data_IF_392533144456
#
_entry.id   IF_392533144456
#
_cell.length_a   1.000
_cell.length_b   1.000
_cell.length_c   1.000
_cell.angle_alpha   90.00
_cell.angle_beta   90.00
_cell.angle_gamma   90.00
#
_symmetry.space_group_name_H-M   'P 1'
#
loop_
_entity.id
_entity.type
_entity.pdbx_description
1 polymer ?
#
# COMPACT_ATOMS: atom_id res chain seq x y z
N UNK A 1 -35.26 -79.29 7.21
CA UNK A 1 -35.53 -78.04 7.63
C UNK A 1 -34.84 -77.23 8.54
N UNK A 2 -34.41 -76.28 8.18
CA UNK A 2 -33.00 -75.60 8.75
C UNK A 2 -33.02 -74.34 7.40
N UNK A 3 -33.47 -73.42 8.01
CA UNK A 3 -33.28 -72.19 7.03
C UNK A 3 -31.81 -72.02 7.43
N UNK A 4 -30.86 -71.83 6.81
CA UNK A 4 -30.24 -70.28 7.10
C UNK A 4 -30.10 -69.02 5.53
N UNK A 5 -30.06 -67.94 6.60
CA UNK A 5 -30.57 -66.60 6.22
C UNK A 5 -29.15 -65.92 5.39
N UNK A 6 -29.77 -65.74 4.01
CA UNK A 6 -28.85 -64.89 3.01
C UNK A 6 -29.34 -63.22 2.81
N UNK A 7 -29.32 -62.27 3.96
CA UNK A 7 -29.83 -61.06 3.80
C UNK A 7 -29.00 -60.29 2.53
N UNK A 8 -29.97 -59.54 1.55
CA UNK A 8 -30.20 -59.19 0.05
C UNK A 8 -29.81 -57.56 0.50
N UNK A 9 -28.46 -56.94 0.11
CA UNK A 9 -28.52 -55.46 -0.12
C UNK A 9 -29.48 -55.17 -0.17
N UNK A 10 -29.85 -54.35 0.98
CA UNK A 10 -30.39 -52.99 0.86
C UNK A 10 -29.39 -51.79 0.42
N UNK A 11 -29.20 -51.07 -1.06
CA UNK A 11 -28.44 -50.03 -1.02
C UNK A 11 -29.26 -48.67 -0.01
N UNK A 12 -28.45 -48.34 1.21
CA UNK A 12 -28.92 -46.72 1.88
C UNK A 12 -28.35 -45.69 1.07
N UNK A 13 -28.90 -44.69 1.20
CA UNK A 13 -28.35 -43.24 -0.02
C UNK A 13 -27.91 -42.56 1.18
N UNK A 14 -26.97 -42.52 1.21
CA UNK A 14 -25.98 -41.37 1.96
C UNK A 14 -25.28 -40.54 0.94
N UNK A 15 -25.70 -39.55 0.20
CA UNK A 15 -24.86 -38.67 -0.36
C UNK A 15 -24.21 -37.73 1.02
N UNK A 16 -23.10 -37.12 0.79
CA UNK A 16 -22.64 -36.63 1.67
C UNK A 16 -23.41 -35.45 1.50
N UNK A 17 -24.18 -34.86 1.81
CA UNK A 17 -24.65 -33.66 2.18
C UNK A 17 -23.45 -31.66 1.59
N UNK A 18 -23.66 -31.57 0.45
CA UNK A 18 -22.83 -30.00 -0.33
C UNK A 18 -22.06 -28.95 0.96
N UNK A 19 -21.16 -28.78 0.92
CA UNK A 19 -20.58 -27.92 1.87
C UNK A 19 -20.99 -26.45 1.50
N UNK A 20 -21.78 -26.47 0.82
CA UNK A 20 -21.65 -24.70 -0.03
C UNK A 20 -22.80 -23.80 0.34
N UNK A 21 -22.90 -24.35 2.05
CA UNK A 21 -23.43 -22.98 2.69
C UNK A 21 -22.93 -22.36 4.19
N UNK A 22 -21.68 -22.41 4.05
CA UNK A 22 -21.12 -21.91 5.08
C UNK A 22 -19.98 -20.79 4.82
N UNK A 23 -20.39 -19.82 4.15
CA UNK A 23 -19.41 -19.03 4.01
C UNK A 23 -20.26 -17.40 3.79
N UNK A 24 -21.75 -17.67 4.54
CA UNK A 24 -22.39 -16.00 4.23
C UNK A 24 -22.02 -15.18 5.88
N UNK A 25 -21.80 -15.96 6.68
CA UNK A 25 -21.36 -15.38 8.20
C UNK A 25 -20.13 -14.05 8.03
N UNK A 26 -18.91 -14.45 7.57
CA UNK A 26 -18.13 -13.87 7.94
C UNK A 26 -17.84 -12.25 7.06
N UNK A 27 -18.86 -12.19 6.32
CA UNK A 27 -19.06 -10.90 5.36
C UNK A 27 -19.71 -9.91 6.44
N UNK A 28 -20.76 -10.08 7.54
CA UNK A 28 -21.30 -9.10 8.58
C UNK A 28 -20.55 -8.65 9.52
N UNK A 29 -19.40 -8.82 9.55
CA UNK A 29 -18.41 -8.30 10.37
C UNK A 29 -17.10 -6.97 9.76
N UNK A 30 -17.28 -7.11 8.90
CA UNK A 30 -16.62 -5.58 8.66
C UNK A 30 -17.86 -4.55 8.97
N UNK A 31 -17.52 -3.91 10.21
CA UNK A 31 -17.43 -2.53 10.48
C UNK A 31 -17.32 -1.71 8.76
N UNK A 32 -18.65 -1.14 8.57
CA UNK A 32 -18.86 -0.37 7.09
C UNK A 32 -17.65 0.63 7.26
N UNK A 33 -16.52 0.76 7.22
CA UNK A 33 -15.19 1.00 6.90
C UNK A 33 -15.79 3.11 6.09
N UNK A 34 -16.23 3.68 7.14
CA UNK A 34 -16.46 5.01 6.27
C UNK A 34 -15.30 5.75 5.41
N UNK A 35 -15.83 5.57 4.09
CA UNK A 35 -14.69 6.03 3.35
C UNK A 35 -15.18 7.52 3.32
N UNK A 36 -15.99 8.18 3.89
CA UNK A 36 -16.07 9.91 3.43
C UNK A 36 -15.25 10.62 4.64
N UNK A 37 -14.61 9.70 5.69
CA UNK A 37 -13.95 10.52 6.18
C UNK A 37 -12.47 10.54 5.65
N UNK A 38 -11.91 9.88 4.56
CA UNK A 38 -10.53 10.06 3.93
C UNK A 38 -10.54 11.49 3.10
N UNK A 39 -12.48 11.96 2.67
CA UNK A 39 -11.87 13.11 2.33
C UNK A 39 -10.78 13.71 2.57
N UNK A 40 -10.71 14.24 4.26
CA UNK A 40 -9.37 14.75 4.45
C UNK A 40 -8.20 15.11 4.18
N UNK A 41 -8.24 13.99 3.02
CA UNK A 41 -7.06 13.67 2.15
C UNK A 41 -7.18 14.02 0.45
N UNK A 42 -8.49 14.50 0.21
CA UNK A 42 -8.47 14.89 -1.59
C UNK A 42 -7.40 15.81 -1.55
N UNK A 43 -7.26 15.47 -2.63
CA UNK A 43 -5.76 16.56 -3.58
C UNK A 43 -7.37 17.68 -4.30
N UNK A 44 -6.91 18.89 -4.54
CA UNK A 44 -7.44 19.91 -5.57
C UNK A 44 -6.53 20.43 -6.37
N UNK A 45 -7.29 20.23 -7.41
CA UNK A 45 -6.91 20.83 -8.62
C UNK A 45 -7.45 21.90 -9.13
N UNK A 46 -6.26 22.95 -9.02
CA UNK A 46 -6.83 24.47 -9.82
C UNK A 46 -7.75 24.50 -11.00
N UNK A 47 -7.63 23.75 -12.32
CA UNK A 47 -8.11 23.52 -13.11
C UNK A 47 -8.16 22.23 -13.67
N UNK A 48 -9.19 22.75 -14.91
CA UNK A 48 -8.92 20.56 -16.21
C UNK A 48 -8.06 20.75 -16.96
N UNK A 49 -7.03 21.91 -16.97
CA UNK A 49 -5.83 21.82 -18.28
C UNK A 49 -4.93 22.97 -17.70
N UNK A 50 -3.92 22.34 -17.62
CA UNK A 50 -2.65 23.11 -17.91
C UNK A 50 -2.15 24.20 -18.72
N UNK A 51 -2.31 25.06 -18.65
CA UNK A 51 -1.50 26.56 -19.29
C UNK A 51 0.18 25.72 -19.91
N UNK A 52 0.44 26.52 -21.20
CA UNK A 52 1.88 25.95 -21.86
C UNK A 52 1.73 25.89 -23.51
N UNK A 53 2.80 26.26 -23.65
CA UNK A 53 3.26 26.37 -25.24
C UNK A 53 2.80 25.27 -25.69
N UNK A 54 3.56 24.15 -25.33
CA UNK A 54 3.93 22.98 -25.86
C UNK A 54 2.19 21.97 -25.10
N UNK A 55 1.46 21.88 -26.10
CA UNK A 55 0.18 21.33 -25.61
C UNK A 55 0.37 19.60 -25.16
N UNK A 56 1.41 19.09 -25.67
CA UNK A 56 1.76 17.73 -25.48
C UNK A 56 2.48 17.72 -23.97
N UNK A 57 3.34 19.02 -23.95
CA UNK A 57 4.04 18.61 -22.46
C UNK A 57 3.12 18.72 -21.64
N UNK A 58 2.16 19.83 -21.74
CA UNK A 58 1.74 20.15 -20.57
C UNK A 58 0.49 18.61 -20.32
N UNK A 59 -0.35 18.20 -21.34
CA UNK A 59 -0.84 16.75 -21.00
C UNK A 59 -0.30 15.91 -20.36
N UNK A 60 1.32 15.57 -20.83
CA UNK A 60 1.96 14.51 -20.13
C UNK A 60 2.44 15.27 -18.57
N UNK A 61 2.48 16.33 -18.10
CA UNK A 61 2.62 16.74 -16.94
C UNK A 61 1.15 16.30 -16.12
N UNK A 62 0.10 16.93 -16.50
CA UNK A 62 -1.36 16.51 -16.05
C UNK A 62 -1.12 15.29 -15.93
N UNK A 63 -1.01 14.21 -17.00
CA UNK A 63 -1.15 12.83 -16.91
C UNK A 63 -0.05 12.50 -15.67
N UNK A 64 1.16 12.66 -15.48
CA UNK A 64 1.93 12.66 -14.13
C UNK A 64 1.13 12.73 -13.08
N UNK A 65 0.84 14.28 -12.67
CA UNK A 65 0.17 14.74 -11.80
C UNK A 65 -1.21 13.64 -11.30
N UNK A 66 -1.70 13.49 -12.55
CA UNK A 66 -3.09 12.18 -11.59
C UNK A 66 -2.52 11.20 -11.86
N UNK A 67 -1.47 10.24 -11.86
CA UNK A 67 -0.72 9.44 -11.69
C UNK A 67 0.08 9.33 -9.90
N UNK A 68 0.45 10.51 -9.75
CA UNK A 68 0.84 11.10 -8.26
C UNK A 68 -0.44 10.99 -7.19
N UNK A 69 -1.48 11.59 -7.92
CA UNK A 69 -2.64 11.60 -6.91
C UNK A 69 -3.22 9.68 -6.56
N UNK A 70 -3.08 9.10 -8.00
CA UNK A 70 -3.66 7.73 -7.72
C UNK A 70 -2.94 7.01 -6.84
N UNK A 71 -1.50 6.99 -7.06
CA UNK A 71 -0.30 6.38 -5.85
C UNK A 71 -0.42 6.87 -4.61
N UNK A 72 -0.98 8.18 -4.43
CA UNK A 72 -1.60 8.81 -2.87
C UNK A 72 -2.76 8.27 -2.67
N UNK A 73 -3.93 7.93 -3.30
CA UNK A 73 -5.48 7.40 -3.19
C UNK A 73 -4.74 6.02 -2.55
N UNK A 74 -4.02 5.04 -3.29
CA UNK A 74 -3.50 3.77 -2.83
C UNK A 74 -2.71 3.97 -1.17
N UNK A 75 -1.38 4.89 -1.36
CA UNK A 75 -1.06 5.06 0.26
C UNK A 75 -2.61 5.47 1.39
N UNK A 76 -3.30 6.09 0.92
CA UNK A 76 -4.47 6.87 1.63
C UNK A 76 -5.04 5.26 2.21
N UNK A 77 -5.67 4.65 1.41
CA UNK A 77 -6.57 2.95 1.62
C UNK A 77 -5.84 2.13 1.93
N UNK A 78 -4.85 2.25 1.97
CA UNK A 78 -3.64 1.09 2.75
C UNK A 78 -3.92 1.69 4.09
N UNK A 79 -3.07 2.88 4.17
CA UNK A 79 -2.90 3.25 6.02
C UNK A 79 -4.41 2.66 6.62
N UNK A 80 -5.94 3.34 5.69
CA UNK A 80 -6.66 3.17 6.40
C UNK A 80 -7.50 1.72 6.80
N UNK A 81 -6.61 1.01 5.39
CA UNK A 81 -7.23 -0.55 6.19
C UNK A 81 -6.04 -1.55 6.82
N UNK A 82 -4.96 -0.77 7.46
CA UNK A 82 -4.11 -1.46 7.94
C UNK A 82 -4.73 -1.54 9.52
N UNK A 83 -4.63 -2.75 10.15
CA UNK A 83 -4.84 -3.47 11.59
C UNK A 83 -3.49 -2.73 12.57
N UNK A 84 -3.04 -1.98 12.73
CA UNK A 84 -1.93 -2.22 13.54
C UNK A 84 -1.69 -2.98 14.26
N UNK A 85 -1.01 -3.76 14.87
CA UNK A 85 0.02 -4.47 16.06
C UNK A 85 0.37 -3.75 17.01
N UNK A 86 -0.59 -3.20 18.01
CA UNK A 86 -0.24 -2.08 19.51
C UNK A 86 -0.27 -3.43 20.58
N UNK A 87 0.24 -2.45 21.46
CA UNK A 87 0.32 -3.05 23.35
C UNK A 87 -0.65 -3.45 23.59
N UNK A 88 -1.77 -2.24 23.29
CA UNK A 88 -3.41 -2.39 23.49
C UNK A 88 -4.02 -3.84 23.06
N UNK A 89 -4.03 -4.14 22.11
CA UNK A 89 -4.51 -5.26 21.05
C UNK A 89 -3.71 -6.72 20.74
N UNK A 90 -2.38 -6.49 21.18
CA UNK A 90 -1.40 -7.69 21.05
C UNK A 90 -2.22 -9.27 21.17
N UNK A 91 -2.48 -9.11 22.89
CA UNK A 91 -2.96 -10.03 23.61
C UNK A 91 -4.02 -10.78 23.12
N UNK A 92 -4.93 -9.55 22.23
CA UNK A 92 -6.53 -10.29 21.68
C UNK A 92 -6.15 -10.49 20.03
N UNK A 93 -4.98 -9.90 19.51
CA UNK A 93 -4.50 -10.65 18.12
C UNK A 93 -3.91 -12.42 18.07
N UNK A 94 -2.37 -12.64 19.66
CA UNK A 94 -2.41 -13.73 19.63
C UNK A 94 -3.44 -14.65 20.32
N UNK A 95 -4.38 -14.28 20.92
CA UNK A 95 -5.67 -15.60 21.39
C UNK A 95 -6.48 -15.89 19.48
N UNK A 96 -6.79 -14.58 19.29
CA UNK A 96 -7.12 -14.59 17.78
C UNK A 96 -6.51 -15.70 16.81
N UNK A 97 -5.38 -16.20 16.84
CA UNK A 97 -4.02 -16.38 15.96
C UNK A 97 -3.90 -17.83 16.57
N UNK A 98 -4.00 -18.04 17.63
CA UNK A 98 -3.97 -18.98 18.63
C UNK A 98 -5.64 -19.83 18.18
N UNK A 99 -6.34 -19.74 18.56
CA UNK A 99 -7.76 -20.27 18.52
C UNK A 99 -8.14 -20.50 17.23
N UNK A 100 -7.38 -20.28 15.78
CA UNK A 100 -7.41 -20.02 14.66
C UNK A 100 -9.04 -19.64 14.25
N UNK A 101 -9.36 -18.55 14.85
CA UNK A 101 -10.34 -17.59 14.46
C UNK A 101 -9.96 -16.75 13.53
N UNK A 102 -8.72 -16.34 12.99
CA UNK A 102 -8.56 -15.68 12.39
C UNK A 102 -8.05 -16.17 11.04
N UNK A 103 -7.93 -16.52 9.42
CA UNK A 103 -7.75 -16.89 8.51
C UNK A 103 -6.42 -16.35 8.23
N UNK A 104 -5.45 -17.44 7.48
CA UNK A 104 -3.86 -17.05 6.79
C UNK A 104 -4.55 -16.10 6.02
N UNK A 105 -5.20 -15.63 5.36
CA UNK A 105 -5.36 -14.43 4.77
C UNK A 105 -5.78 -13.15 6.06
N UNK A 106 -6.45 -13.01 6.53
CA UNK A 106 -6.95 -12.05 7.74
C UNK A 106 -4.93 -11.59 8.02
N UNK A 107 -4.15 -13.02 8.77
CA UNK A 107 -3.26 -12.81 8.79
C UNK A 107 -2.16 -11.77 7.86
N UNK A 108 -2.38 -11.95 6.52
CA UNK A 108 -1.31 -11.13 5.69
C UNK A 108 -1.82 -10.19 5.83
N UNK A 109 -2.73 -9.48 6.02
CA UNK A 109 -3.22 -8.30 4.92
C UNK A 109 -2.47 -6.86 5.44
N UNK A 110 -1.94 -6.81 6.81
CA UNK A 110 -1.02 -5.85 7.48
C UNK A 110 -0.37 -5.90 6.35
N UNK A 111 0.64 -6.90 6.06
CA UNK A 111 2.16 -6.88 5.15
C UNK A 111 1.33 -6.14 4.17
N UNK A 112 0.22 -6.77 3.39
CA UNK A 112 -0.20 -6.64 1.69
C UNK A 112 -0.45 -4.85 2.15
N UNK A 113 -1.49 -3.88 3.04
CA UNK A 113 -0.97 -2.57 3.09
C UNK A 113 0.22 -2.27 3.20
N UNK A 114 0.98 -2.18 4.12
CA UNK A 114 2.12 -2.13 4.26
C UNK A 114 3.12 -1.73 3.29
N UNK A 115 2.82 -2.91 2.50
CA UNK A 115 3.90 -2.49 1.41
C UNK A 115 3.17 -1.81 0.05
N UNK A 116 2.00 -2.18 -0.34
CA UNK A 116 0.98 -0.95 -1.04
C UNK A 116 1.36 0.52 -0.69
N UNK A 117 1.74 0.85 0.74
CA UNK A 117 1.67 2.13 0.84
C UNK A 117 3.11 2.51 0.82
N UNK A 118 4.39 1.45 1.28
CA UNK A 118 5.52 2.23 0.91
C UNK A 118 5.73 2.15 -0.77
N UNK A 119 5.09 1.30 -1.45
CA UNK A 119 5.13 1.05 -3.14
C UNK A 119 4.68 2.27 -3.39
N UNK A 120 3.72 2.78 -2.89
CA UNK A 120 2.67 4.49 -3.61
C UNK A 120 3.92 5.17 -3.32
N UNK A 121 4.31 5.49 -2.06
CA UNK A 121 4.91 6.51 -1.60
C UNK A 121 6.09 6.67 -2.38
N UNK A 122 7.31 5.58 -2.51
CA UNK A 122 7.98 5.81 -3.46
C UNK A 122 8.22 5.71 -4.92
N UNK A 123 6.65 5.40 -4.98
CA UNK A 123 6.05 5.77 -6.49
C UNK A 123 5.97 6.94 -6.83
N UNK A 124 5.56 7.52 -6.14
CA UNK A 124 5.21 9.12 -5.89
C UNK A 124 6.75 10.31 -6.15
N UNK A 125 8.22 9.26 -5.33
CA UNK A 125 9.17 9.94 -5.44
C UNK A 125 9.46 9.98 -6.89
N UNK A 126 9.43 8.75 -7.69
CA UNK A 126 9.67 8.64 -9.12
C UNK A 126 8.91 9.20 -10.34
N UNK A 127 7.81 9.72 -9.71
CA UNK A 127 6.86 10.26 -10.79
C UNK A 127 7.43 11.62 -10.67
N UNK A 128 8.00 11.96 -9.26
CA UNK A 128 8.21 13.78 -8.86
C UNK A 128 9.63 13.83 -9.70
N UNK A 129 10.56 12.60 -9.62
CA UNK A 129 11.69 13.24 -10.09
C UNK A 129 11.29 12.59 -11.79
N UNK A 130 10.64 12.05 -12.22
CA UNK A 130 10.19 12.80 -13.80
C UNK A 130 9.55 13.93 -14.08
N UNK A 131 8.80 14.72 -13.52
CA UNK A 131 8.71 16.25 -13.32
C UNK A 131 9.82 16.92 -13.40
N UNK A 132 10.87 16.75 -12.94
CA UNK A 132 11.89 17.62 -12.96
C UNK A 132 13.25 17.31 -13.67
N UNK A 133 12.70 15.78 -14.15
CA UNK A 133 13.94 15.63 -15.35
C UNK A 133 13.80 15.63 -16.57
N UNK A 134 12.72 15.59 -17.00
CA UNK A 134 11.88 15.20 -18.51
C UNK A 134 10.64 16.20 -18.51
N UNK A 135 10.57 17.43 -18.17
CA UNK A 135 9.77 18.44 -17.86
C UNK A 135 9.44 19.52 -17.58
N UNK A 136 10.89 20.13 -17.85
CA UNK A 136 11.19 21.57 -17.92
C UNK A 136 10.29 22.35 -16.10
N UNK A 137 10.32 21.44 -15.42
CA UNK A 137 9.27 21.77 -14.09
C UNK A 137 9.29 23.17 -13.38
N UNK A 138 8.29 23.94 -12.77
CA UNK A 138 8.81 25.09 -12.44
C UNK A 138 9.68 24.92 -11.12
N UNK A 139 10.43 25.95 -10.74
CA UNK A 139 11.76 25.75 -9.86
C UNK A 139 11.09 25.38 -8.54
N UNK A 140 10.13 25.75 -8.27
CA UNK A 140 9.19 25.46 -6.54
C UNK A 140 9.17 24.52 -6.98
N UNK A 141 8.87 23.58 -7.94
CA UNK A 141 8.51 21.82 -7.90
C UNK A 141 10.09 21.40 -7.49
N UNK A 142 10.96 21.51 -8.04
CA UNK A 142 12.35 20.90 -7.88
C UNK A 142 12.79 21.23 -6.75
N UNK A 143 12.27 22.10 -5.63
CA UNK A 143 12.64 22.43 -4.30
C UNK A 143 11.79 21.44 -3.52
N UNK A 144 10.42 21.06 -4.29
CA UNK A 144 9.40 20.28 -3.43
C UNK A 144 9.97 18.80 -3.29
N UNK A 145 10.56 18.29 -4.88
CA UNK A 145 11.14 17.08 -5.10
C UNK A 145 12.63 16.96 -3.90
N UNK A 146 13.32 17.79 -3.43
CA UNK A 146 14.23 17.75 -2.47
C UNK A 146 13.64 17.53 -1.27
N UNK A 147 12.69 18.30 -0.99
CA UNK A 147 11.91 17.88 0.24
C UNK A 147 11.43 16.70 0.69
N UNK A 148 10.32 15.92 -0.49
CA UNK A 148 10.00 14.87 -0.24
C UNK A 148 11.12 13.83 -0.53
N UNK A 149 12.40 14.11 -1.06
CA UNK A 149 13.74 12.92 -0.91
C UNK A 149 14.46 13.23 0.27
N UNK A 150 14.09 14.21 1.15
CA UNK A 150 14.77 13.96 2.31
C UNK A 150 13.77 13.62 3.56
N UNK A 151 12.82 13.45 2.84
CA UNK A 151 11.63 12.88 4.12
C UNK A 151 11.24 11.43 3.89
N UNK A 152 11.29 11.15 2.66
CA UNK A 152 10.96 9.72 2.39
C UNK A 152 11.92 8.81 1.08
N UNK A 153 12.71 9.52 0.88
CA UNK A 153 13.72 8.77 -0.10
C UNK A 153 14.35 7.37 -0.04
N UNK A 154 14.43 7.39 1.70
CA UNK A 154 14.72 6.05 2.29
C UNK A 154 13.73 4.94 1.64
N UNK A 155 12.85 4.74 1.55
CA UNK A 155 11.73 4.33 1.26
C UNK A 155 12.20 3.13 -0.06
N UNK A 156 12.78 3.81 -1.22
CA UNK A 156 13.68 2.87 -1.92
C UNK A 156 14.37 1.84 -1.54
N UNK A 157 15.00 1.95 -0.69
CA UNK A 157 15.69 0.69 0.00
C UNK A 157 14.63 -0.25 0.69
N UNK A 158 13.45 0.25 0.85
CA UNK A 158 12.44 -0.59 2.00
C UNK A 158 11.76 -1.35 0.48
N UNK A 159 11.29 -0.57 -1.05
CA UNK A 159 10.86 -1.56 -1.86
C UNK A 159 11.97 -2.29 -2.43
N UNK A 160 13.20 -1.31 -2.58
CA UNK A 160 13.98 -2.80 -3.05
C UNK A 160 13.99 -4.17 -2.18
N UNK A 161 14.23 -4.05 -0.66
CA UNK A 161 14.02 -5.15 -0.09
C UNK A 161 12.86 -5.99 -0.09
N UNK A 162 11.33 -5.19 -0.48
CA UNK A 162 10.12 -6.33 -0.54
C UNK A 162 10.95 -6.86 -1.91
N UNK A 163 11.00 -6.14 -2.95
CA UNK A 163 10.84 -6.64 -4.67
C UNK A 163 12.27 -7.86 -4.14
N UNK A 164 13.24 -8.16 -3.55
CA UNK A 164 14.26 -9.38 -3.42
C UNK A 164 14.26 -9.60 -2.25
N UNK A 165 13.06 -9.98 -1.79
CA UNK A 165 12.90 -10.79 -0.34
C UNK A 165 13.49 -11.96 0.07
N UNK A 166 13.83 -12.90 -1.23
CA UNK A 166 14.45 -14.46 -1.54
C UNK A 166 16.09 -14.01 -1.35
N UNK A 167 16.57 -12.77 -1.56
CA UNK A 167 18.12 -12.90 -1.55
C UNK A 167 18.16 -12.00 0.26
N UNK A 168 17.31 -10.87 0.20
CA UNK A 168 16.86 -10.47 1.52
C UNK A 168 16.90 -11.59 3.06
N UNK A 169 16.17 -12.37 2.29
CA UNK A 169 15.75 -13.66 3.51
C UNK A 169 16.78 -14.26 3.75
N UNK A 170 17.70 -14.65 2.81
CA UNK A 170 19.22 -15.29 2.81
C UNK A 170 20.51 -14.72 3.34
N UNK A 171 20.16 -13.28 3.70
CA UNK A 171 20.88 -12.57 4.54
C UNK A 171 21.81 -11.76 3.28
N UNK A 172 21.37 -11.96 2.31
CA UNK A 172 22.30 -11.56 1.15
C UNK A 172 21.90 -9.86 0.19
N UNK A 173 22.66 -9.15 -0.08
CA UNK A 173 22.38 -8.14 -1.31
C UNK A 173 22.02 -9.12 -2.23
N UNK A 174 21.61 -8.34 -3.22
CA UNK A 174 21.43 -8.56 -4.80
C UNK A 174 22.53 -8.99 -5.56
N UNK A 175 23.22 -8.64 -5.09
CA UNK A 175 24.82 -9.32 -5.90
C UNK A 175 25.38 -10.71 -4.96
N UNK A 176 24.85 -11.56 -4.15
CA UNK A 176 24.89 -12.37 -3.44
C UNK A 176 25.65 -12.60 -2.99
N UNK A 177 26.14 -11.13 -1.94
CA UNK A 177 27.07 -10.97 -1.10
C UNK A 177 26.59 -10.81 0.37
N UNK A 178 27.05 -11.00 1.09
CA UNK A 178 26.56 -11.50 2.49
C UNK A 178 25.95 -9.78 2.71
N UNK A 179 25.00 -9.63 3.40
CA UNK A 179 24.51 -8.32 4.43
C UNK A 179 25.49 -7.76 5.55
N UNK A 180 25.69 -6.45 5.32
CA UNK A 180 26.25 -6.33 6.51
C UNK A 180 25.50 -6.23 8.00
N UNK A 181 24.90 -6.84 8.08
CA UNK A 181 24.24 -7.03 9.92
C UNK A 181 23.84 -8.52 9.79
N UNK A 182 23.56 -8.75 11.07
CA UNK A 182 22.94 -10.55 11.45
C UNK A 182 21.62 -10.54 11.41
N UNK A 183 21.08 -9.46 11.61
CA UNK A 183 19.42 -9.06 11.91
C UNK A 183 18.84 -8.88 10.93
N UNK A 184 17.74 -9.20 10.14
CA UNK A 184 17.22 -8.96 9.44
C UNK A 184 15.66 -9.07 9.44
N UNK A 185 14.92 -7.92 9.41
CA UNK A 185 13.68 -7.10 9.22
C UNK A 185 13.35 -7.45 7.64
N UNK A 186 12.23 -8.38 7.37
CA UNK A 186 11.51 -7.98 6.34
C UNK A 186 9.71 -7.76 6.37
N UNK A 187 9.59 -6.48 6.45
CA UNK A 187 8.12 -6.27 6.62
C UNK A 187 7.64 -6.74 8.40
N UNK A 188 8.89 -6.49 9.32
CA UNK A 188 8.51 -6.32 10.52
C UNK A 188 7.39 -5.04 11.06
N UNK A 189 6.59 -5.42 11.48
CA UNK A 189 5.89 -3.97 12.05
C UNK A 189 6.11 -3.95 13.77
N UNK A 190 6.25 -2.76 14.55
CA UNK A 190 6.36 -2.77 15.48
C UNK A 190 5.29 -1.07 15.71
N UNK A 191 4.19 -1.46 16.01
CA UNK A 191 2.96 -0.42 16.57
C UNK A 191 2.82 -0.24 14.95
N UNK A 192 2.77 1.17 14.57
CA UNK A 192 2.35 1.65 12.98
C UNK A 192 3.74 1.68 12.38
N UNK A 193 4.64 1.38 12.52
CA UNK A 193 6.33 1.06 12.07
C UNK A 193 5.90 0.12 11.37
N UNK A 194 6.98 0.27 9.92
CA UNK A 194 6.82 -1.22 9.14
C UNK A 194 8.67 -0.94 9.14
N UNK A 195 9.17 -2.15 8.92
CA UNK A 195 10.94 -1.78 9.08
C UNK A 195 11.16 -2.89 7.94
N UNK A 196 12.15 -2.85 7.07
CA UNK A 196 13.03 -3.38 6.43
C UNK A 196 14.39 -3.33 6.75
N UNK A 197 15.42 -4.19 6.47
CA UNK A 197 16.73 -4.37 6.17
C UNK A 197 17.30 -3.94 4.82
N UNK A 198 17.64 -3.16 4.55
CA UNK A 198 18.65 -2.41 3.24
C UNK A 198 19.65 -3.64 3.19
N UNK A 199 19.75 -3.19 1.71
CA UNK A 199 21.05 -4.09 0.86
C UNK A 199 22.38 -3.67 1.94
N UNK A 200 22.62 -2.43 2.22
CA UNK A 200 23.53 -1.80 2.80
C UNK A 200 23.72 -2.25 4.96
N UNK A 201 22.53 -3.33 4.89
CA UNK A 201 22.45 -4.14 6.00
C UNK A 201 22.19 -3.11 7.33
N UNK A 202 21.34 -1.39 6.72
CA UNK A 202 20.63 -1.09 7.75
C UNK A 202 19.17 -1.08 7.55
N UNK A 203 18.79 -0.78 8.96
CA UNK A 203 17.13 -0.84 9.27
C UNK A 203 16.50 0.47 8.46
N UNK A 204 15.41 0.63 7.67
CA UNK A 204 14.22 1.57 7.33
C UNK A 204 13.17 1.22 7.81
N UNK A 205 12.52 2.47 8.03
CA UNK A 205 11.49 2.52 8.40
C UNK A 205 10.53 3.60 8.28
N UNK A 206 9.45 3.62 8.24
CA UNK A 206 8.45 4.24 7.74
C UNK A 206 7.07 4.00 8.92
N UNK A 207 6.17 4.80 9.38
CA UNK A 207 5.25 5.21 10.09
C UNK A 207 4.06 5.06 9.31
N UNK A 208 3.11 4.30 9.24
CA UNK A 208 2.16 4.26 8.34
C UNK A 208 0.92 5.15 9.53
N UNK A 209 0.80 6.33 8.97
CA UNK A 209 -0.39 6.62 9.48
C UNK A 209 -0.92 7.69 9.13
N UNK A 210 -1.64 8.88 9.60
CA UNK A 210 -2.48 10.04 8.87
C UNK A 210 -1.51 10.99 9.10
N UNK A 211 -0.31 11.21 9.75
CA UNK A 211 0.70 12.06 9.87
C UNK A 211 1.33 12.25 9.09
N UNK A 212 1.94 11.12 8.63
CA UNK A 212 2.74 10.87 7.13
C UNK A 212 1.99 11.14 6.10
N UNK A 213 0.47 10.70 6.05
CA UNK A 213 -0.15 11.05 4.77
C UNK A 213 -0.13 12.92 4.77
N UNK A 214 -0.61 13.08 5.70
CA UNK A 214 -0.70 15.01 6.23
C UNK A 214 0.82 15.73 5.10
N UNK A 215 2.05 15.10 5.43
CA UNK A 215 2.80 15.51 5.57
C UNK A 215 3.35 15.06 3.80
N UNK A 216 2.63 14.00 3.32
CA UNK A 216 2.79 13.57 2.07
C UNK A 216 1.50 14.65 0.81
N UNK A 217 0.82 14.61 1.52
CA UNK A 217 -0.32 15.82 1.06
C UNK A 217 0.03 16.99 0.75
N UNK A 218 0.32 17.28 1.81
CA UNK A 218 0.95 19.10 1.96
C UNK A 218 1.96 19.52 0.63
N UNK A 219 3.22 18.11 0.12
CA UNK A 219 4.24 18.56 -0.56
C UNK A 219 3.55 18.61 -2.21
N UNK A 220 2.41 17.07 -1.79
CA UNK A 220 1.94 16.84 -3.77
C UNK A 220 1.22 17.69 -3.88
N UNK A 221 0.29 18.82 -2.80
CA UNK A 221 -0.71 19.76 -3.17
C UNK A 221 0.11 20.87 -3.77
N UNK A 222 1.77 21.25 -3.09
CA UNK A 222 2.15 22.09 -3.41
C UNK A 222 2.80 22.06 -4.71
N UNK A 223 2.93 21.27 -4.69
CA UNK A 223 3.69 20.34 -6.54
C UNK A 223 2.31 20.75 -7.47
N UNK A 224 1.08 20.56 -7.17
CA UNK A 224 0.18 20.17 -8.27
C UNK A 224 -0.43 22.47 -8.62
N UNK A 225 -0.14 23.16 -7.15
CA UNK A 225 -0.45 24.45 -7.26
C UNK A 225 0.81 25.02 -7.70
N UNK A 226 1.75 24.48 -8.11
CA UNK A 226 2.91 25.02 -8.83
C UNK A 226 3.11 25.28 -10.47
N UNK A 227 1.76 24.45 -10.81
CA UNK A 227 1.65 24.68 -12.45
C UNK A 227 0.83 25.33 -12.88
N UNK A 228 0.99 26.41 -13.87
CA UNK A 228 0.20 27.09 -14.31
C UNK A 228 -1.31 26.20 -15.23
N UNK A 229 -2.43 26.86 -13.92
CA UNK A 229 -3.87 25.74 -14.60
C UNK A 229 -4.87 27.05 -15.43
N UNK A 230 -5.22 26.54 -16.23
CA UNK A 230 -6.28 27.39 -16.84
C UNK A 230 -7.96 27.25 -16.32
N UNK A 231 -7.94 28.38 -15.99
CA UNK A 231 -9.13 28.69 -15.67
C UNK A 231 -10.25 28.50 -16.22
N UNK A 232 -11.86 27.61 -15.16
CA UNK A 232 -13.27 27.12 -16.04
C UNK A 232 -13.41 28.15 -16.77
N UNK A 233 -13.34 29.44 -16.48
CA UNK A 233 -13.73 30.58 -17.24
C UNK A 233 -13.10 31.18 -18.84
N UNK A 234 -11.83 30.60 -18.75
CA UNK A 234 -10.95 31.44 -20.22
C UNK A 234 -11.18 29.92 -21.01
N UNK A 235 -11.85 28.91 -21.12
CA UNK A 235 -12.28 27.92 -22.05
C UNK A 235 -12.89 28.01 -23.24
N UNK A 236 -12.80 29.09 -24.22
CA UNK A 236 -13.33 29.68 -25.27
C UNK A 236 -13.22 28.32 -26.43
N UNK A 237 -14.77 28.25 -26.52
CA UNK A 237 -14.45 26.65 -27.45
C UNK A 237 -14.31 27.36 -29.24
#
# INVERSE_FOLDING_TARGET
MGSSGLSRVARDASRPSNPRHRLAPLLNKMDKFNFDSLRIFDLTFPGHWLEGEDRNQAFQIAHVLQMIQDLFIEAVSSCALLRPLTSENIREYLERTETHKETPYERCLNAVYAKAFIFALDGIEKLMCRLVTNYSAPEKVKHLHEEYQKLFGHLKHMRDSAIHIEDRGRGKTRKQQPLKTHIVALGCFIERRCVFTGEDGKQYEIEISESTLKQVKSIIQAVINSYPWLEESKIIF
#
